data_IF_854616091252
#
_entry.id   IF_854616091252
#
_cell.length_a   1.000
_cell.length_b   1.000
_cell.length_c   1.000
_cell.angle_alpha   90.00
_cell.angle_beta   90.00
_cell.angle_gamma   90.00
#
_symmetry.space_group_name_H-M   'P 1'
#
loop_
_entity.id
_entity.type
_entity.pdbx_description
1 polymer ?
#
# COMPACT_ATOMS: atom_id res chain seq x y z
N UNK A 1 0.38 -50.35 55.02
CA UNK A 1 0.14 -49.14 55.60
C UNK A 1 1.36 -48.71 55.35
N UNK A 2 1.95 -47.52 55.28
CA UNK A 2 3.23 -46.56 55.23
C UNK A 2 4.77 -46.54 55.66
N UNK A 3 5.87 -46.28 55.90
CA UNK A 3 5.58 -44.87 54.88
C UNK A 3 7.52 -44.97 54.32
N UNK A 4 7.76 -44.26 53.63
CA UNK A 4 8.90 -43.63 53.75
C UNK A 4 10.47 -43.75 54.43
N UNK A 5 11.34 -43.52 53.35
CA UNK A 5 12.48 -43.89 53.94
C UNK A 5 13.48 -42.81 53.16
N UNK A 6 13.62 -41.29 53.12
CA UNK A 6 14.99 -40.02 52.57
C UNK A 6 15.92 -40.69 52.40
N UNK A 7 16.63 -40.45 51.45
CA UNK A 7 18.26 -40.57 51.43
C UNK A 7 18.81 -39.16 50.17
N UNK A 8 19.48 -38.79 51.34
CA UNK A 8 19.96 -36.85 51.23
C UNK A 8 21.31 -37.13 50.50
N UNK A 9 21.62 -36.38 49.92
CA UNK A 9 22.98 -35.51 48.84
C UNK A 9 24.50 -36.43 49.59
N UNK A 10 24.96 -36.90 48.27
CA UNK A 10 26.98 -36.36 48.39
C UNK A 10 27.83 -35.69 47.13
N UNK A 11 28.14 -34.95 47.15
CA UNK A 11 28.97 -34.15 46.22
C UNK A 11 30.04 -34.65 45.35
N UNK A 12 30.26 -35.27 44.49
CA UNK A 12 31.51 -35.12 44.18
C UNK A 12 31.96 -34.03 42.85
N UNK A 13 32.88 -32.96 43.39
CA UNK A 13 33.70 -32.04 42.36
C UNK A 13 34.66 -32.48 42.16
N UNK A 14 35.21 -32.19 40.77
CA UNK A 14 36.34 -32.69 40.59
C UNK A 14 36.70 -31.72 39.58
N UNK A 15 37.64 -30.54 40.19
CA UNK A 15 38.08 -29.41 39.42
C UNK A 15 39.46 -30.03 38.41
N UNK A 16 39.41 -29.79 37.32
CA UNK A 16 40.46 -29.86 36.26
C UNK A 16 40.65 -28.75 35.68
N UNK A 17 41.35 -27.50 35.66
CA UNK A 17 41.51 -26.11 35.00
C UNK A 17 42.61 -26.57 33.99
N UNK A 18 42.52 -25.27 33.49
CA UNK A 18 43.93 -24.88 32.06
C UNK A 18 43.04 -25.29 30.74
N UNK A 19 43.01 -24.14 29.73
CA UNK A 19 43.83 -23.09 29.47
C UNK A 19 42.89 -22.67 28.54
N UNK A 20 42.77 -21.27 29.17
CA UNK A 20 42.25 -19.66 28.05
C UNK A 20 43.03 -20.13 26.75
N UNK A 21 42.58 -20.42 25.31
CA UNK A 21 42.86 -19.54 24.18
C UNK A 21 41.23 -19.04 23.91
N UNK A 22 42.04 -16.99 23.60
CA UNK A 22 41.16 -16.69 23.04
C UNK A 22 41.21 -16.99 21.35
N UNK A 23 40.24 -18.01 20.52
CA UNK A 23 40.19 -17.63 19.04
C UNK A 23 38.87 -17.24 19.03
N UNK A 24 39.49 -15.49 18.36
CA UNK A 24 38.38 -15.12 17.71
C UNK A 24 38.24 -15.97 16.52
N UNK A 25 36.83 -16.33 16.94
CA UNK A 25 36.19 -16.88 15.53
C UNK A 25 35.03 -15.93 15.30
N UNK A 26 34.90 -15.05 13.97
CA UNK A 26 33.87 -14.33 13.93
C UNK A 26 32.78 -15.38 13.87
N UNK A 27 32.20 -15.92 14.69
CA UNK A 27 30.69 -16.28 14.77
C UNK A 27 29.62 -15.21 14.12
N UNK A 28 30.02 -15.14 13.08
CA UNK A 28 28.68 -14.38 12.21
C UNK A 28 27.56 -14.86 12.64
N UNK A 29 26.79 -14.52 14.08
CA UNK A 29 25.49 -15.04 14.29
C UNK A 29 24.48 -14.38 13.16
N UNK A 30 24.72 -15.52 12.26
CA UNK A 30 23.23 -15.06 11.16
C UNK A 30 22.24 -15.22 11.80
N UNK A 31 21.61 -14.01 12.14
CA UNK A 31 20.40 -13.40 12.71
C UNK A 31 19.96 -13.24 11.24
N UNK A 32 19.53 -14.33 10.80
CA UNK A 32 18.67 -14.04 9.39
C UNK A 32 17.48 -13.26 9.91
N UNK A 33 17.85 -11.93 10.43
CA UNK A 33 16.95 -11.08 10.44
C UNK A 33 15.27 -11.52 9.24
N UNK A 34 14.48 -12.06 10.11
CA UNK A 34 13.42 -12.65 9.77
C UNK A 34 12.51 -11.66 8.51
N UNK A 35 12.96 -11.43 7.04
CA UNK A 35 12.92 -10.08 6.43
C UNK A 35 11.66 -10.15 6.38
N UNK A 36 10.94 -9.07 7.20
CA UNK A 36 9.17 -9.14 7.16
C UNK A 36 8.91 -9.00 5.43
N UNK A 37 8.21 -9.90 5.18
CA UNK A 37 7.83 -10.70 3.96
C UNK A 37 6.54 -9.26 3.59
N UNK A 38 6.84 -8.66 2.97
CA UNK A 38 6.16 -7.44 2.68
C UNK A 38 5.21 -7.94 1.30
N UNK A 39 3.69 -7.56 1.52
CA UNK A 39 2.61 -8.38 1.30
C UNK A 39 3.10 -7.90 -0.87
N UNK A 40 3.01 -9.16 -1.71
CA UNK A 40 3.02 -8.66 -2.89
C UNK A 40 1.72 -7.98 -3.58
N UNK A 41 1.32 -7.60 -4.66
CA UNK A 41 0.46 -6.94 -5.37
C UNK A 41 -0.53 -7.99 -5.66
N UNK A 42 -0.20 -9.91 -5.59
CA UNK A 42 -1.22 -10.44 -5.55
C UNK A 42 -1.70 -11.08 -4.07
N UNK A 43 -1.04 -10.78 -3.05
CA UNK A 43 -1.52 -11.24 -1.72
C UNK A 43 -2.30 -9.58 -0.88
N UNK A 44 -1.94 -8.66 -1.69
CA UNK A 44 -2.78 -7.46 -0.72
C UNK A 44 -3.75 -7.64 -0.62
N UNK A 45 -4.70 -7.83 -1.86
CA UNK A 45 -6.19 -8.59 -1.63
C UNK A 45 -6.62 -10.00 -2.03
N UNK A 46 -5.88 -11.10 -1.54
CA UNK A 46 -6.10 -11.95 -1.71
C UNK A 46 -7.08 -12.57 -1.12
N UNK A 47 -8.00 -12.90 -1.24
CA UNK A 47 -9.20 -13.96 -0.60
C UNK A 47 -9.72 -12.64 -0.39
N UNK A 48 -10.15 -11.40 -0.42
CA UNK A 48 -10.75 -10.45 -0.38
C UNK A 48 -11.97 -9.88 -1.28
N UNK A 49 -12.92 -9.37 -0.34
CA UNK A 49 -14.10 -9.26 -1.40
C UNK A 49 -14.01 -7.37 -1.66
N UNK A 50 -13.82 -6.98 -2.59
CA UNK A 50 -13.79 -5.29 -2.56
C UNK A 50 -15.25 -4.32 -2.85
N UNK A 51 -16.12 -4.08 -1.98
CA UNK A 51 -16.92 -3.11 -2.83
C UNK A 51 -16.26 -1.67 -2.95
N UNK A 52 -16.91 -1.51 -4.73
CA UNK A 52 -16.43 -0.13 -4.97
C UNK A 52 -16.87 1.26 -4.65
N UNK A 53 -17.97 0.82 -3.62
CA UNK A 53 -18.54 2.04 -3.19
C UNK A 53 -17.96 2.73 -1.57
N UNK A 54 -17.16 1.65 -1.33
CA UNK A 54 -15.86 1.73 -0.05
C UNK A 54 -14.95 2.60 -0.89
N UNK A 55 -14.88 2.60 -1.73
CA UNK A 55 -13.53 3.78 -2.27
C UNK A 55 -14.18 5.41 -2.29
N UNK A 56 -15.47 5.53 -2.93
CA UNK A 56 -15.76 6.72 -2.71
C UNK A 56 -15.61 8.26 -2.28
N UNK A 57 -15.17 9.04 -2.45
CA UNK A 57 -14.88 10.19 -1.45
C UNK A 57 -13.21 10.91 -2.19
N UNK A 58 -12.97 11.84 -0.74
CA UNK A 58 -11.89 12.17 -1.17
C UNK A 58 -11.16 11.48 0.43
N UNK A 59 -9.55 11.18 0.05
CA UNK A 59 -8.95 10.60 0.99
C UNK A 59 -7.28 11.59 0.66
N UNK A 60 -6.86 11.16 1.95
CA UNK A 60 -5.76 11.98 2.08
C UNK A 60 -4.89 10.99 2.70
N UNK A 61 -3.33 11.06 2.01
CA UNK A 61 -2.42 10.42 2.29
C UNK A 61 -1.96 10.64 3.68
N UNK A 62 -2.03 9.60 4.61
CA UNK A 62 -1.80 9.55 6.02
C UNK A 62 -0.49 9.43 6.03
N UNK A 63 0.52 9.26 5.44
CA UNK A 63 2.23 8.89 5.84
C UNK A 63 3.05 9.78 4.55
N UNK A 64 3.48 11.24 4.63
CA UNK A 64 4.48 11.50 3.88
C UNK A 64 5.57 11.19 4.78
N UNK A 65 6.14 9.74 4.32
CA UNK A 65 7.72 9.74 4.22
C UNK A 65 8.41 10.72 3.36
N UNK A 66 8.65 12.19 3.11
CA UNK A 66 9.09 13.07 2.15
C UNK A 66 10.41 13.56 3.06
N UNK A 67 11.57 12.93 3.19
CA UNK A 67 12.88 13.87 2.69
C UNK A 67 12.09 14.86 1.88
N UNK A 68 12.22 16.08 2.27
CA UNK A 68 11.94 17.46 1.95
C UNK A 68 10.47 17.54 0.81
N UNK A 69 9.35 17.79 1.87
CA UNK A 69 7.91 18.58 0.80
C UNK A 69 8.71 19.67 1.58
N UNK A 70 8.26 20.68 0.21
CA UNK A 70 8.22 21.70 -0.55
C UNK A 70 6.79 21.96 -0.79
N UNK A 71 5.77 21.55 -0.46
CA UNK A 71 4.36 21.30 -0.89
C UNK A 71 3.32 21.48 0.29
N UNK A 72 2.33 22.07 -0.12
CA UNK A 72 1.14 21.79 0.96
C UNK A 72 0.34 21.04 0.93
N UNK A 73 -0.65 21.46 1.71
CA UNK A 73 -1.78 20.04 1.99
C UNK A 73 -2.47 19.29 1.28
N UNK A 74 -2.84 20.33 0.22
CA UNK A 74 -3.50 19.95 -0.68
C UNK A 74 -3.11 19.26 -1.82
N UNK A 75 -1.54 19.12 -1.72
CA UNK A 75 -1.06 18.06 -2.76
C UNK A 75 -0.71 16.58 -2.69
N UNK A 76 -1.79 16.14 -1.59
CA UNK A 76 -1.52 15.01 -1.24
C UNK A 76 -2.70 14.16 -0.79
N UNK A 77 -3.89 14.48 -1.69
CA UNK A 77 -5.37 13.99 -1.71
C UNK A 77 -5.53 13.19 -3.13
N UNK A 78 -6.31 12.30 -2.93
CA UNK A 78 -7.11 11.26 -4.11
C UNK A 78 -8.46 11.06 -3.75
N UNK A 79 -8.72 12.00 -5.07
CA UNK A 79 -10.66 11.02 -5.09
C UNK A 79 -11.24 10.59 -6.03
N UNK A 80 -11.90 9.49 -5.20
CA UNK A 80 -12.72 8.79 -5.97
C UNK A 80 -14.01 8.98 -6.50
N UNK A 81 -14.83 8.78 -7.60
CA UNK A 81 -15.84 8.95 -8.12
C UNK A 81 -16.72 7.90 -8.94
N UNK A 82 -18.22 7.39 -8.71
CA UNK A 82 -18.31 6.53 -9.95
C UNK A 82 -18.17 6.41 -10.83
N UNK A 83 -18.25 5.77 -12.19
CA UNK A 83 -18.24 6.75 -13.44
C UNK A 83 -19.36 5.61 -14.39
N UNK A 84 -20.33 7.00 -14.53
CA UNK A 84 -21.53 6.21 -15.03
C UNK A 84 -21.68 5.89 -16.40
N UNK A 85 -23.02 5.80 -16.75
CA UNK A 85 -23.16 4.76 -18.39
C UNK A 85 -22.64 5.97 -19.37
N UNK A 86 -23.15 7.61 -19.02
CA UNK A 86 -22.95 8.21 -19.95
C UNK A 86 -21.28 8.79 -19.83
N UNK A 87 -20.84 9.10 -18.84
CA UNK A 87 -19.43 9.26 -18.98
C UNK A 87 -18.46 7.56 -19.60
N UNK A 88 -18.77 6.75 -19.24
CA UNK A 88 -18.15 5.55 -20.25
C UNK A 88 -18.38 5.35 -21.35
N UNK A 89 -19.36 6.04 -22.05
CA UNK A 89 -20.12 6.20 -23.41
C UNK A 89 -19.40 7.09 -23.79
N UNK A 90 -19.47 8.55 -23.28
CA UNK A 90 -18.33 9.50 -24.02
C UNK A 90 -16.64 9.36 -24.23
N UNK A 91 -16.52 8.18 -23.28
CA UNK A 91 -14.57 8.13 -23.09
C UNK A 91 -14.60 7.26 -23.89
N UNK A 92 -15.05 6.24 -24.45
CA UNK A 92 -15.01 5.76 -25.52
C UNK A 92 -15.13 5.82 -26.42
N UNK A 93 -15.95 6.52 -26.74
CA UNK A 93 -16.20 7.57 -28.09
C UNK A 93 -14.79 8.72 -28.65
N UNK A 94 -14.64 9.29 -27.61
CA UNK A 94 -13.43 9.71 -27.44
C UNK A 94 -12.09 9.23 -27.88
N UNK A 95 -11.87 8.50 -27.04
CA UNK A 95 -10.54 7.65 -26.82
C UNK A 95 -10.46 6.15 -26.74
N UNK A 96 -11.72 5.43 -27.61
CA UNK A 96 -11.73 4.23 -27.85
C UNK A 96 -10.83 3.58 -28.64
N UNK A 97 -10.72 3.86 -29.85
CA UNK A 97 -9.52 4.03 -30.61
C UNK A 97 -8.38 3.78 -30.38
N UNK A 98 -7.74 4.13 -29.51
CA UNK A 98 -6.24 5.02 -29.00
C UNK A 98 -6.31 3.36 -27.76
N UNK A 99 -7.25 3.03 -27.44
CA UNK A 99 -6.91 2.32 -25.96
C UNK A 99 -7.09 0.96 -26.12
N UNK A 100 -6.26 -0.31 -26.65
CA UNK A 100 -6.57 -1.57 -26.79
C UNK A 100 -7.04 -2.19 -25.71
N UNK A 101 -7.98 -2.83 -25.61
CA UNK A 101 -7.85 -4.30 -25.04
C UNK A 101 -8.62 -3.64 -23.60
N UNK A 102 -9.45 -3.16 -23.40
CA UNK A 102 -10.13 -2.28 -22.25
C UNK A 102 -11.68 -2.84 -22.66
N UNK A 103 -11.83 -3.46 -21.57
CA UNK A 103 -13.33 -3.43 -20.98
C UNK A 103 -14.68 -2.68 -20.40
N UNK A 104 -15.01 -1.86 -21.43
CA UNK A 104 -15.64 -0.39 -21.03
C UNK A 104 -16.68 -0.42 -19.59
N UNK A 105 -17.22 -1.81 -19.93
CA UNK A 105 -18.07 -2.41 -19.12
C UNK A 105 -17.63 -2.66 -17.53
N UNK A 106 -16.75 -2.69 -17.69
CA UNK A 106 -15.94 -2.92 -16.36
C UNK A 106 -14.92 -1.30 -15.96
N UNK A 107 -15.13 -0.82 -16.88
CA UNK A 107 -15.10 0.53 -15.68
C UNK A 107 -15.81 1.30 -14.82
N UNK A 108 -14.97 1.03 -13.60
CA UNK A 108 -16.29 1.45 -12.52
C UNK A 108 -16.16 2.72 -11.50
N UNK A 109 -14.43 3.36 -11.32
CA UNK A 109 -14.34 4.54 -10.70
C UNK A 109 -13.51 5.12 -11.63
N UNK A 110 -13.39 6.35 -11.15
CA UNK A 110 -12.61 7.70 -11.73
C UNK A 110 -11.79 8.00 -10.33
N UNK A 111 -10.51 8.17 -10.78
CA UNK A 111 -9.25 8.55 -9.47
C UNK A 111 -8.64 10.00 -10.27
N UNK A 112 -8.35 11.21 -9.30
CA UNK A 112 -8.43 12.15 -9.28
C UNK A 112 -6.90 12.31 -8.19
N UNK A 113 -6.18 12.70 -8.95
CA UNK A 113 -5.13 13.30 -8.23
C UNK A 113 -4.42 14.35 -8.69
N UNK A 114 -3.57 15.59 -7.82
CA UNK A 114 -3.98 15.50 -6.14
C UNK A 114 -6.46 15.96 -7.09
N UNK A 115 -6.71 15.98 -5.41
CA UNK A 115 -8.08 16.05 -5.73
C UNK A 115 -8.07 17.49 -6.14
N UNK A 116 -9.70 17.64 -6.80
CA UNK A 116 -10.07 19.08 -7.96
C UNK A 116 -10.26 20.44 -6.38
N UNK A 117 -9.83 21.69 -6.60
CA UNK A 117 -9.63 22.29 -5.28
C UNK A 117 -9.61 23.97 -6.27
N UNK A 118 -10.92 24.55 -5.95
CA UNK A 118 -11.08 25.92 -6.74
C UNK A 118 -9.35 26.40 -6.80
N UNK A 119 -8.65 26.47 -7.54
CA UNK A 119 -7.55 27.29 -7.97
C UNK A 119 -6.18 26.38 -8.26
N UNK A 120 -6.75 25.01 -8.40
CA UNK A 120 -5.18 24.00 -8.52
C UNK A 120 -5.97 22.69 -9.97
N UNK A 121 -5.48 23.83 -10.87
CA UNK A 121 -6.20 23.47 -12.17
C UNK A 121 -4.88 21.89 -13.15
N UNK A 122 -4.17 21.43 -12.30
CA UNK A 122 -3.09 20.76 -12.15
C UNK A 122 -3.50 19.25 -11.28
N UNK A 123 -4.81 18.52 -11.69
CA UNK A 123 -5.20 17.20 -11.52
C UNK A 123 -5.05 16.43 -12.95
N UNK A 124 -4.77 14.87 -12.25
CA UNK A 124 -4.54 14.21 -13.31
C UNK A 124 -5.84 13.09 -13.63
N UNK A 125 -6.58 12.84 -13.95
CA UNK A 125 -7.62 11.66 -14.21
C UNK A 125 -7.20 11.02 -14.26
N UNK A 126 -7.47 9.16 -13.69
CA UNK A 126 -7.28 8.12 -14.13
C UNK A 126 -8.14 7.13 -13.79
N UNK A 127 -9.01 6.53 -14.90
CA UNK A 127 -10.14 5.58 -15.10
C UNK A 127 -9.57 4.16 -14.26
N UNK A 128 -10.33 3.74 -13.55
CA UNK A 128 -10.28 2.17 -13.28
C UNK A 128 -11.05 0.84 -13.53
N UNK A 129 -10.37 0.42 -14.64
CA UNK A 129 -11.15 -1.08 -15.38
C UNK A 129 -10.89 -1.96 -14.26
N UNK A 130 -12.02 -2.82 -13.40
CA UNK A 130 -12.43 -3.52 -12.27
C UNK A 130 -11.65 -5.20 -13.34
N UNK A 131 -10.50 -5.49 -12.42
CA UNK A 131 -9.84 -6.85 -12.95
C UNK A 131 -10.86 -8.16 -12.17
N UNK A 132 -10.99 -8.07 -11.25
CA UNK A 132 -11.40 -9.23 -10.51
C UNK A 132 -12.25 -8.54 -9.27
N UNK A 133 -12.97 -9.02 -8.37
CA UNK A 133 -13.97 -9.12 -7.33
C UNK A 133 -12.87 -8.26 -6.22
N UNK A 134 -12.02 -8.74 -5.75
CA UNK A 134 -11.08 -8.89 -4.62
C UNK A 134 -10.49 -7.42 -4.48
N UNK A 135 -10.80 -6.10 -5.44
CA UNK A 135 -10.13 -4.71 -5.22
C UNK A 135 -8.74 -4.62 -6.36
N UNK A 136 -9.09 -5.70 -7.23
CA UNK A 136 -7.72 -5.53 -8.54
C UNK A 136 -8.43 -4.92 -9.61
N UNK A 137 -7.73 -3.71 -10.01
CA UNK A 137 -7.94 -2.91 -11.04
C UNK A 137 -6.81 -2.77 -12.12
N UNK A 138 -7.07 -2.20 -12.90
CA UNK A 138 -6.16 -1.46 -14.13
C UNK A 138 -6.43 -0.07 -14.55
N UNK A 139 -5.20 0.65 -14.14
CA UNK A 139 -5.19 1.89 -13.99
C UNK A 139 -6.07 2.60 -15.89
N UNK A 140 -6.11 3.32 -16.60
CA UNK A 140 -6.36 3.95 -17.98
C UNK A 140 -6.26 5.83 -17.39
N UNK A 141 -4.66 6.07 -17.65
CA UNK A 141 -4.12 7.58 -17.22
C UNK A 141 -4.74 8.54 -18.35
N UNK A 142 -5.40 9.45 -17.92
CA UNK A 142 -6.05 9.91 -19.05
C UNK A 142 -4.49 11.10 -19.42
N UNK A 143 -4.28 11.65 -20.71
CA UNK A 143 -3.05 12.51 -21.27
C UNK A 143 -4.52 14.05 -20.93
N UNK A 144 -2.99 14.94 -21.20
CA UNK A 144 -3.70 16.06 -20.90
C UNK A 144 -4.98 16.67 -21.91
N UNK A 145 -6.31 16.98 -21.90
CA UNK A 145 -6.82 17.81 -22.77
C UNK A 145 -6.40 18.52 -24.05
N UNK A 146 -5.19 19.23 -23.70
CA UNK A 146 -4.55 19.99 -24.89
C UNK A 146 -3.54 19.14 -25.90
N UNK A 147 -3.27 17.58 -25.51
CA UNK A 147 -2.43 16.36 -26.00
C UNK A 147 -3.13 15.73 -27.27
N UNK A 148 -1.89 15.71 -28.21
CA UNK A 148 -2.53 15.22 -29.55
C UNK A 148 -2.52 13.57 -28.99
N UNK A 149 -3.76 13.06 -29.06
CA UNK A 149 -3.94 11.58 -28.89
C UNK A 149 -3.05 10.64 -29.77
N UNK A 150 -2.11 9.46 -28.82
CA UNK A 150 -1.79 8.64 -29.59
C UNK A 150 -1.81 7.58 -28.85
N UNK A 151 -1.94 5.89 -29.12
CA UNK A 151 -1.78 4.90 -28.63
C UNK A 151 -0.78 5.08 -27.78
N UNK A 152 0.39 5.48 -27.42
CA UNK A 152 1.93 5.61 -26.69
C UNK A 152 1.45 6.12 -25.80
N UNK A 153 0.11 7.36 -25.45
CA UNK A 153 0.11 8.17 -24.72
C UNK A 153 -0.64 7.45 -23.59
N UNK A 154 -1.59 6.29 -23.60
CA UNK A 154 -2.44 6.16 -22.80
C UNK A 154 -1.48 4.43 -21.60
N UNK A 155 -1.50 5.31 -20.71
CA UNK A 155 -0.42 4.33 -19.92
C UNK A 155 -1.91 3.45 -18.36
N UNK A 156 -1.67 2.28 -18.55
CA UNK A 156 -1.86 1.43 -17.77
C UNK A 156 -1.40 0.80 -16.90
N UNK A 157 -1.61 0.49 -15.85
CA UNK A 157 -1.13 0.58 -14.12
C UNK A 157 -1.46 -0.63 -13.78
N UNK A 158 -1.25 -1.51 -12.74
CA UNK A 158 -2.08 -2.74 -12.16
C UNK A 158 -1.98 -1.77 -10.81
N UNK A 159 -3.14 -1.66 -10.19
CA UNK A 159 -3.56 -1.24 -8.65
C UNK A 159 -4.61 -1.85 -8.15
N UNK A 160 -4.08 -2.01 -6.47
CA UNK A 160 -5.20 -2.70 -5.48
C UNK A 160 -5.33 -1.53 -4.52
N UNK A 161 -6.51 -2.00 -4.25
CA UNK A 161 -7.60 -0.82 -3.44
C UNK A 161 -7.85 -1.93 -2.02
N UNK A 162 -8.30 -1.56 -0.82
CA UNK A 162 -8.31 -2.49 0.23
C UNK A 162 -8.65 -1.55 1.22
N UNK A 163 -10.02 -2.14 1.65
CA UNK A 163 -10.56 -1.31 3.65
C UNK A 163 -9.32 -1.91 4.92
N UNK A 164 -9.20 -0.96 5.28
CA UNK A 164 -8.23 -1.30 6.47
C UNK A 164 -9.03 -1.20 7.38
N UNK A 165 -8.79 -1.51 8.41
CA UNK A 165 -9.50 -1.39 9.53
C UNK A 165 -10.77 -0.62 9.84
N UNK A 166 -11.72 -1.19 8.69
CA UNK A 166 -13.03 -0.52 8.70
C UNK A 166 -12.87 1.22 8.78
N UNK A 167 -12.04 1.79 8.37
CA UNK A 167 -11.66 3.21 8.53
C UNK A 167 -10.61 3.74 7.32
N UNK A 168 -9.96 2.87 6.81
CA UNK A 168 -8.84 3.94 6.04
C UNK A 168 -8.71 2.57 5.06
N UNK A 169 -8.10 3.57 3.63
CA UNK A 169 -8.26 3.01 2.18
C UNK A 169 -6.91 2.65 2.10
N UNK A 170 -6.52 1.58 1.81
CA UNK A 170 -5.00 1.21 1.74
C UNK A 170 -4.97 0.76 -0.32
N UNK A 171 -3.94 1.69 -1.05
CA UNK A 171 -4.08 1.85 -2.15
C UNK A 171 -2.49 1.28 -2.48
N UNK A 172 -2.59 0.08 -3.05
CA UNK A 172 -1.58 -0.13 -4.09
C UNK A 172 -0.68 -0.04 -5.20
N UNK A 173 0.04 0.59 -5.61
CA UNK A 173 0.60 0.32 -7.55
C UNK A 173 1.60 -0.07 -7.08
N UNK A 174 1.24 -1.41 -8.21
CA UNK A 174 1.56 -2.95 -8.10
C UNK A 174 2.87 -2.57 -9.22
N UNK A 175 3.05 -0.92 -10.03
CA UNK A 175 4.41 -1.10 -10.81
C UNK A 175 5.28 -0.69 -9.65
N UNK A 176 5.32 0.28 -9.07
CA UNK A 176 6.08 1.08 -7.53
C UNK A 176 6.19 0.15 -6.17
N UNK A 177 5.89 -0.71 -6.16
CA UNK A 177 5.02 -1.72 -5.25
C UNK A 177 4.85 -0.93 -3.81
N UNK A 178 4.35 0.49 -4.28
CA UNK A 178 4.08 0.87 -2.56
C UNK A 178 2.84 1.06 -2.63
N UNK A 179 2.75 1.20 -1.09
CA UNK A 179 1.32 1.12 -0.56
C UNK A 179 0.97 2.57 -0.05
N UNK A 180 -0.31 3.18 -0.41
CA UNK A 180 -0.76 4.47 0.48
C UNK A 180 -1.14 3.89 1.14
N UNK A 181 -1.59 4.38 2.72
CA UNK A 181 -2.62 4.64 3.37
C UNK A 181 -3.33 5.97 3.49
N UNK A 182 -4.31 5.93 3.26
CA UNK A 182 -5.41 7.10 3.17
C UNK A 182 -6.40 7.08 3.69
N UNK A 183 -6.76 8.48 4.42
CA UNK A 183 -7.59 8.46 5.54
C UNK A 183 -8.52 9.70 5.54
N UNK A 184 -8.92 9.94 6.18
CA UNK A 184 -9.80 11.32 6.39
C UNK A 184 -8.45 12.50 6.57
N UNK A 185 -9.35 13.53 5.93
CA UNK A 185 -7.96 14.52 6.45
C UNK A 185 -8.11 14.58 7.97
N UNK A 186 -6.25 15.01 8.24
CA UNK A 186 -5.50 15.04 9.13
C UNK A 186 -5.85 16.42 9.98
N UNK A 187 -6.44 16.40 11.31
CA UNK A 187 -6.93 17.65 11.85
C UNK A 187 -5.29 18.46 11.89
N UNK A 188 -5.29 19.71 11.33
CA UNK A 188 -4.15 20.58 11.11
C UNK A 188 -3.38 20.60 12.44
N UNK A 189 -1.98 20.20 12.98
CA UNK A 189 -1.32 20.31 13.84
C UNK A 189 -1.13 19.26 14.63
N UNK A 190 -1.48 18.46 14.65
CA UNK A 190 -1.37 16.90 15.20
C UNK A 190 -0.90 15.67 14.66
N UNK A 191 -0.45 15.28 15.21
CA UNK A 191 0.71 14.01 15.19
C UNK A 191 -0.01 12.88 15.30
N UNK A 192 -0.01 11.91 13.96
CA UNK A 192 -0.38 10.84 14.00
C UNK A 192 -0.25 9.81 14.85
N UNK A 193 -1.25 8.88 15.30
CA UNK A 193 -1.59 8.19 16.62
C UNK A 193 -0.01 7.14 16.47
N UNK A 194 0.32 6.02 17.32
CA UNK A 194 1.06 5.31 17.33
C UNK A 194 1.15 4.07 16.42
N UNK A 195 -0.74 3.91 16.70
CA UNK A 195 -1.03 2.81 16.13
C UNK A 195 -1.23 2.60 14.65
N UNK A 196 -1.66 3.81 14.23
CA UNK A 196 -1.73 5.00 12.48
C UNK A 196 -0.06 4.27 12.21
N UNK A 197 0.80 5.05 13.19
CA UNK A 197 2.65 4.79 13.05
C UNK A 197 2.58 3.30 12.49
N UNK A 198 2.42 2.37 13.50
CA UNK A 198 2.88 0.93 13.43
C UNK A 198 1.72 0.37 12.06
N UNK A 199 0.82 0.83 11.71
CA UNK A 199 0.39 0.09 10.53
C UNK A 199 0.83 0.57 9.34
N UNK A 200 1.41 1.97 9.43
CA UNK A 200 1.67 2.40 7.99
C UNK A 200 3.34 1.33 8.00
N UNK A 201 3.59 1.07 8.78
CA UNK A 201 4.99 1.24 8.75
C UNK A 201 5.05 -0.83 8.60
N UNK A 202 4.10 -1.56 8.77
CA UNK A 202 3.43 -2.63 8.36
C UNK A 202 3.56 -3.16 7.07
N UNK A 203 2.74 -1.61 5.97
CA UNK A 203 2.44 -1.75 5.13
C UNK A 203 3.28 -1.02 4.07
N UNK A 204 4.44 -0.22 4.22
CA UNK A 204 5.41 0.10 3.73
C UNK A 204 6.60 -0.25 3.86
N UNK A 205 6.79 -0.30 2.32
CA UNK A 205 8.49 -1.62 2.51
C UNK A 205 9.50 -0.62 3.29
N UNK A 206 10.36 -1.32 4.00
CA UNK A 206 11.27 -0.55 4.17
C UNK A 206 12.51 -0.30 3.51
N UNK A 207 12.83 0.53 2.99
CA UNK A 207 13.88 0.83 2.03
C UNK A 207 14.88 -0.02 2.43
N UNK A 208 15.42 -0.84 1.27
CA UNK A 208 16.31 -1.99 0.96
C UNK A 208 17.90 -0.93 1.10
N UNK A 209 17.88 -0.88 2.54
CA UNK A 209 19.47 -0.32 2.70
C UNK A 209 20.52 -0.89 1.41
#
# INVERSE_FOLDING_TARGET
MSSTITLIFTVLVLYASVDAMAHHSHDKSERREKQEKHPTCQEFTQGLSFNDSNAIGSWHLLHLRMEKSTGGVDSHCVSFSAVNDQERNELKELIGKYVENLKWENLVLKMQIPCSSPGFNRSRDYYLEKLEGDGSYRTLQMPSPTAKLDIADFHRYPMRLKVIEGQYLGMMDCHEKFVFILGPQPPEGKEIDEKLKKMIDFYWPEETA
#
